data_IF_765355827391
#
_entry.id   IF_765355827391
#
_cell.length_a   1.000
_cell.length_b   1.000
_cell.length_c   1.000
_cell.angle_alpha   90.00
_cell.angle_beta   90.00
_cell.angle_gamma   90.00
#
_symmetry.space_group_name_H-M   'P 1'
#
loop_
_entity.id
_entity.type
_entity.pdbx_description
1 polymer ?
#
# COMPACT_ATOMS: atom_id res chain seq x y z
N UNK A 1 -5.49 3.57 3.89
CA UNK A 1 -5.32 4.84 3.66
C UNK A 1 -4.37 4.95 5.09
N UNK A 2 -3.04 5.45 5.47
CA UNK A 2 -2.40 5.65 6.50
C UNK A 2 -1.74 6.75 6.56
N UNK A 3 -1.73 7.52 7.83
CA UNK A 3 -1.66 8.92 7.81
C UNK A 3 -2.81 10.14 7.30
N UNK A 4 -2.51 11.36 7.67
CA UNK A 4 -3.30 12.48 6.95
C UNK A 4 -2.92 13.14 5.80
N UNK A 5 -3.69 13.13 4.94
CA UNK A 5 -3.71 13.68 3.65
C UNK A 5 -2.86 15.03 3.66
N UNK A 6 -2.86 16.18 4.55
CA UNK A 6 -1.98 17.21 4.96
C UNK A 6 -0.28 17.07 5.58
N UNK A 7 -0.38 15.83 5.79
CA UNK A 7 1.04 15.58 6.66
C UNK A 7 1.92 15.73 5.70
N UNK A 8 3.22 15.73 6.39
CA UNK A 8 4.85 15.79 5.74
C UNK A 8 4.70 14.12 4.62
N UNK A 9 4.33 13.15 5.56
CA UNK A 9 4.16 11.97 4.79
C UNK A 9 2.60 11.20 5.13
N UNK A 10 2.07 10.51 3.89
CA UNK A 10 1.26 10.09 3.49
C UNK A 10 1.30 8.92 2.85
N UNK A 11 0.54 8.16 3.11
CA UNK A 11 0.78 6.81 2.62
C UNK A 11 -0.65 5.67 2.18
N UNK A 12 -0.41 5.04 0.94
CA UNK A 12 -1.93 4.42 -0.06
C UNK A 12 -1.48 3.39 -0.34
N UNK A 13 -2.15 2.13 -0.14
CA UNK A 13 -2.00 0.81 -0.48
C UNK A 13 -3.40 0.79 -1.02
N UNK A 14 -3.60 0.22 -2.24
CA UNK A 14 -4.38 0.03 -2.88
C UNK A 14 -4.49 -0.82 -3.81
N UNK A 15 -5.64 -1.46 -4.91
CA UNK A 15 -5.66 -2.53 -5.77
C UNK A 15 -5.65 -1.21 -7.00
N UNK A 16 -4.52 -1.23 -7.78
CA UNK A 16 -4.31 -0.42 -8.88
C UNK A 16 -4.68 -1.10 -10.52
N UNK A 17 -4.96 -2.56 -10.10
CA UNK A 17 -5.52 -2.92 -11.81
C UNK A 17 -7.01 -2.40 -11.61
N UNK A 18 -7.58 -2.74 -10.46
CA UNK A 18 -9.02 -1.79 -10.17
C UNK A 18 -8.88 -0.81 -10.33
N UNK A 19 -8.33 0.43 -10.37
CA UNK A 19 -8.46 1.86 -10.13
C UNK A 19 -8.14 2.05 -11.47
N UNK A 20 -7.13 1.30 -12.30
CA UNK A 20 -6.75 1.47 -14.08
C UNK A 20 -8.16 1.63 -14.80
N UNK A 21 -8.84 0.40 -14.35
CA UNK A 21 -10.26 -0.72 -15.21
C UNK A 21 -10.79 0.84 -15.08
N UNK A 22 -11.11 1.11 -14.10
CA UNK A 22 -12.27 1.78 -13.68
C UNK A 22 -11.92 3.40 -14.04
N UNK A 23 -11.07 3.76 -14.39
CA UNK A 23 -10.54 5.22 -14.60
C UNK A 23 -10.29 5.37 -15.87
N UNK A 24 -9.78 4.03 -16.97
CA UNK A 24 -9.47 4.26 -18.34
C UNK A 24 -9.74 3.11 -19.26
N UNK A 25 -10.43 2.14 -18.77
CA UNK A 25 -10.70 0.67 -18.93
C UNK A 25 -9.43 0.06 -19.75
N UNK A 26 -8.56 0.14 -18.92
CA UNK A 26 -7.23 -0.23 -19.14
C UNK A 26 -7.19 -1.85 -18.52
N UNK A 27 -7.07 -2.61 -19.18
CA UNK A 27 -6.79 -4.45 -19.02
C UNK A 27 -5.48 -4.21 -18.81
N UNK A 28 -5.24 -5.18 -17.60
CA UNK A 28 -3.54 -5.47 -16.98
C UNK A 28 -3.66 -6.91 -17.27
N UNK A 29 -2.74 -7.47 -17.74
CA UNK A 29 -2.68 -9.31 -17.72
C UNK A 29 -2.20 -9.74 -16.39
N UNK A 30 -1.46 -8.85 -15.57
CA UNK A 30 -1.23 -9.39 -14.53
C UNK A 30 -2.35 -9.78 -13.66
N UNK A 31 -2.42 -10.78 -12.96
CA UNK A 31 -3.82 -11.73 -12.20
C UNK A 31 -3.60 -10.60 -11.03
N UNK A 32 -3.04 -10.10 -10.51
CA UNK A 32 -2.72 -9.25 -8.98
C UNK A 32 -1.89 -7.97 -9.56
N UNK A 33 -2.34 -6.97 -9.35
CA UNK A 33 -1.61 -5.44 -9.25
C UNK A 33 -1.82 -4.45 -7.98
N UNK A 34 -1.27 -4.81 -6.94
CA UNK A 34 -1.39 -3.32 -5.82
C UNK A 34 -0.06 -2.27 -5.69
N UNK A 35 -0.79 -1.12 -5.27
CA UNK A 35 -0.07 0.11 -5.34
C UNK A 35 0.58 0.24 -4.05
N UNK A 36 1.79 0.98 -3.58
CA UNK A 36 2.10 1.39 -2.51
C UNK A 36 2.57 3.22 -3.31
N UNK A 37 2.24 3.57 -2.27
CA UNK A 37 2.27 5.17 -3.05
C UNK A 37 2.70 5.90 -1.32
N UNK A 38 3.43 6.63 -1.79
CA UNK A 38 4.11 7.06 -0.30
C UNK A 38 4.10 8.38 -1.05
N UNK A 39 3.30 9.50 -0.62
CA UNK A 39 2.95 10.89 -0.45
C UNK A 39 4.18 11.83 0.89
N UNK A 40 5.02 12.50 -0.01
CA UNK A 40 6.23 13.35 0.73
C UNK A 40 6.05 14.39 0.65
N UNK A 41 5.81 15.42 1.40
CA UNK A 41 5.28 17.00 1.29
C UNK A 41 6.72 17.54 2.07
N UNK A 42 6.41 18.99 1.89
CA UNK A 42 7.40 19.74 2.88
C UNK A 42 9.04 19.60 2.82
N UNK A 43 9.71 19.38 3.88
CA UNK A 43 10.97 19.07 4.00
C UNK A 43 10.66 17.38 3.96
N UNK A 44 10.07 16.63 3.72
CA UNK A 44 10.19 15.27 3.83
C UNK A 44 10.83 14.78 2.28
N UNK A 45 10.40 15.46 1.18
CA UNK A 45 11.01 15.56 0.17
C UNK A 45 12.32 15.34 0.11
N UNK A 46 13.28 15.74 0.79
CA UNK A 46 14.38 15.87 0.84
C UNK A 46 15.28 14.08 1.03
N UNK A 47 14.53 14.08 1.76
CA UNK A 47 14.74 12.57 2.39
C UNK A 47 14.23 11.17 1.80
N UNK A 48 13.65 11.35 0.57
CA UNK A 48 13.09 10.87 -0.43
C UNK A 48 14.07 9.51 -0.68
N UNK A 49 15.74 9.43 -0.51
CA UNK A 49 15.96 7.89 -0.60
C UNK A 49 16.33 7.26 0.65
N UNK A 50 15.99 7.91 1.90
CA UNK A 50 15.60 7.12 2.79
C UNK A 50 14.33 7.65 4.05
N UNK A 51 13.48 7.41 2.97
CA UNK A 51 11.93 7.01 3.55
C UNK A 51 11.27 6.44 4.65
N UNK A 52 12.40 4.81 4.17
CA UNK A 52 11.91 3.65 4.40
C UNK A 52 12.72 3.66 5.88
N UNK A 53 13.67 4.19 6.69
CA UNK A 53 14.29 4.19 7.70
C UNK A 53 13.54 3.42 9.29
N UNK A 54 12.35 4.15 8.81
CA UNK A 54 11.22 4.66 10.32
C UNK A 54 9.75 3.86 9.36
N UNK A 55 9.57 3.24 8.44
CA UNK A 55 8.43 2.47 7.83
C UNK A 55 8.56 1.18 7.49
N UNK A 56 7.52 0.80 8.23
CA UNK A 56 7.64 -0.77 7.87
C UNK A 56 6.47 -1.26 7.23
N UNK A 57 6.20 -2.11 5.77
CA UNK A 57 5.01 -2.08 5.59
C UNK A 57 4.89 -3.97 5.69
N UNK A 58 3.90 -4.30 6.41
CA UNK A 58 3.74 -5.51 7.31
C UNK A 58 2.77 -6.54 6.81
N UNK A 59 2.77 -7.60 6.69
CA UNK A 59 1.80 -8.62 6.55
C UNK A 59 1.64 -9.51 7.74
N UNK A 60 0.52 -9.54 8.36
CA UNK A 60 0.47 -9.93 9.78
C UNK A 60 0.79 -11.95 9.45
N UNK A 61 1.51 -12.62 10.38
CA UNK A 61 1.41 -14.21 10.41
C UNK A 61 0.52 -14.61 9.96
N UNK A 62 -0.80 -14.64 10.91
CA UNK A 62 -1.84 -15.52 10.59
C UNK A 62 -2.73 -14.94 9.14
N UNK A 63 -2.05 -13.72 8.58
CA UNK A 63 -2.58 -13.64 7.35
C UNK A 63 -2.35 -14.29 6.29
N UNK A 64 -0.93 -15.49 6.58
CA UNK A 64 -0.20 -16.17 5.62
C UNK A 64 -0.80 -17.71 5.67
N UNK A 65 -1.90 -17.84 6.55
CA UNK A 65 -2.34 -19.01 6.23
C UNK A 65 -3.78 -19.12 5.18
N UNK A 66 -3.89 -19.96 4.84
CA UNK A 66 -4.87 -20.08 3.70
C UNK A 66 -6.25 -20.18 4.05
N UNK A 67 -7.05 -20.73 5.17
CA UNK A 67 -8.04 -20.93 5.21
C UNK A 67 -8.59 -19.76 6.68
N UNK A 68 -9.38 -19.53 6.47
CA UNK A 68 -10.09 -18.69 7.03
C UNK A 68 -10.37 -18.93 8.62
N UNK A 69 -10.80 -20.40 8.75
CA UNK A 69 -10.36 -20.29 9.81
C UNK A 69 -9.78 -20.53 10.74
N UNK A 70 -8.59 -20.97 10.35
CA UNK A 70 -7.09 -21.77 10.85
C UNK A 70 -7.02 -19.84 11.36
N UNK A 71 -6.79 -18.88 10.42
CA UNK A 71 -6.96 -17.38 10.51
C UNK A 71 -7.58 -16.75 11.70
N UNK A 72 -8.62 -17.16 12.28
CA UNK A 72 -9.55 -16.89 13.26
C UNK A 72 -9.23 -17.99 14.41
N UNK A 73 -8.13 -18.89 14.39
CA UNK A 73 -7.66 -19.61 15.63
C UNK A 73 -6.50 -19.03 16.03
N UNK A 74 -5.94 -17.81 15.54
CA UNK A 74 -4.17 -17.16 16.04
C UNK A 74 -4.50 -16.37 16.62
#
# INVERSE_FOLDING_TARGET
>A
YFGVRDSDRFIRIYNKKQERKDNADIEVVSEHLWRVEIELKRDMVDYWNDCFNDLHILKPTWTTLEKINEQAMV
#
